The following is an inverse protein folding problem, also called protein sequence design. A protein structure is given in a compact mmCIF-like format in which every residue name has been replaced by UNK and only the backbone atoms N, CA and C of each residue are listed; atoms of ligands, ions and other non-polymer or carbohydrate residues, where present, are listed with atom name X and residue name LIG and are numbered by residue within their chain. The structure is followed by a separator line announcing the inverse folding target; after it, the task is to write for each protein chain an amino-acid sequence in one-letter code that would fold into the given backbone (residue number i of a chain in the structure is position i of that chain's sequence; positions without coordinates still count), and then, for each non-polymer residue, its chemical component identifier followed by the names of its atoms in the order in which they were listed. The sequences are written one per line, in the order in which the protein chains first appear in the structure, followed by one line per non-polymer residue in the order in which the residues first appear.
data_IF_881108621709
#
_entry.id   IF_881108621709
#
_cell.length_a   1.000
_cell.length_b   1.000
_cell.length_c   1.000
_cell.angle_alpha   90.00
_cell.angle_beta   90.00
_cell.angle_gamma   90.00
#
_symmetry.space_group_name_H-M   'P 1'
#
loop_
_entity.id
_entity.type
_entity.pdbx_description
1 polymer ?
#
# COMPACT_ATOMS: atom_id res chain seq x y z
N UNK A 1 -27.82 20.52 -21.47
CA UNK A 1 -27.38 19.21 -20.98
C UNK A 1 -27.38 18.78 -19.44
N UNK A 2 -28.13 17.87 -19.07
CA UNK A 2 -28.80 17.70 -17.86
C UNK A 2 -27.40 17.20 -17.08
N UNK A 3 -27.05 17.70 -15.79
CA UNK A 3 -25.49 17.04 -15.22
C UNK A 3 -26.40 15.90 -14.23
N UNK A 4 -26.37 14.38 -14.17
CA UNK A 4 -26.64 13.57 -13.58
C UNK A 4 -25.65 13.76 -12.26
N UNK A 5 -26.09 13.96 -10.76
CA UNK A 5 -24.80 13.82 -10.51
C UNK A 5 -24.89 12.16 -9.65
N UNK A 6 -23.86 11.70 -9.38
CA UNK A 6 -23.45 10.62 -9.03
C UNK A 6 -22.16 9.92 -9.74
N UNK A 7 -21.69 8.85 -9.30
CA UNK A 7 -20.63 8.02 -10.36
C UNK A 7 -21.54 7.25 -12.02
N UNK A 8 -20.41 7.66 -12.46
CA UNK A 8 -20.58 7.00 -13.85
C UNK A 8 -21.12 5.52 -14.01
N UNK A 9 -22.33 5.26 -15.11
CA UNK A 9 -22.46 4.00 -14.74
C UNK A 9 -21.62 2.44 -15.13
N UNK A 10 -21.27 1.57 -13.91
CA UNK A 10 -20.25 0.31 -13.80
C UNK A 10 -19.73 0.14 -15.55
N UNK A 11 -20.66 0.08 -16.12
CA UNK A 11 -19.82 -0.14 -17.94
C UNK A 11 -19.06 1.36 -18.63
N UNK A 12 -19.30 2.37 -17.89
CA UNK A 12 -18.44 3.55 -18.82
C UNK A 12 -16.78 3.29 -17.17
N UNK A 13 -17.75 3.20 -16.02
CA UNK A 13 -16.24 3.19 -15.14
C UNK A 13 -15.14 1.93 -15.68
N UNK A 14 -15.59 0.52 -15.91
CA UNK A 14 -14.93 -0.28 -16.49
C UNK A 14 -14.12 0.06 -18.00
N UNK A 15 -14.86 0.87 -18.52
CA UNK A 15 -14.41 1.19 -20.02
C UNK A 15 -12.98 2.65 -19.50
N UNK A 16 -12.94 3.17 -18.56
CA UNK A 16 -11.51 3.97 -18.17
C UNK A 16 -10.22 3.33 -18.20
N UNK A 17 -10.50 1.36 -17.80
CA UNK A 17 -9.21 0.51 -17.77
C UNK A 17 -8.89 1.42 -16.44
N UNK A 18 -9.02 1.79 -15.29
CA UNK A 18 -7.94 2.60 -14.16
C UNK A 18 -7.15 1.58 -13.67
N UNK A 19 -5.84 1.33 -14.30
CA UNK A 19 -5.19 0.23 -14.36
C UNK A 19 -4.44 0.27 -12.76
N UNK A 20 -4.06 1.55 -12.17
CA UNK A 20 -3.92 1.70 -10.53
C UNK A 20 -4.40 2.43 -10.00
N UNK A 21 -4.65 2.94 -8.29
CA UNK A 21 -4.87 3.62 -8.02
C UNK A 21 -3.37 4.15 -6.68
N UNK A 22 -3.42 5.72 -6.04
CA UNK A 22 -2.88 5.42 -5.00
C UNK A 22 -3.44 5.19 -3.62
N UNK A 23 -2.70 4.19 -2.89
CA UNK A 23 -4.15 3.66 -1.94
C UNK A 23 -3.08 3.82 -1.00
N UNK A 24 -3.66 4.53 0.72
CA UNK A 24 -2.95 5.22 1.33
C UNK A 24 -3.84 4.23 2.72
N UNK A 25 -4.20 3.05 2.43
CA UNK A 25 -5.21 2.12 3.97
C UNK A 25 -4.31 2.65 5.32
N UNK A 26 -5.25 2.40 6.31
CA UNK A 26 -5.14 2.85 7.43
C UNK A 26 -3.87 4.33 7.66
N UNK A 27 -4.14 5.42 7.28
CA UNK A 27 -2.86 5.83 6.46
C UNK A 27 -1.50 5.84 6.74
N UNK A 28 -0.94 4.65 6.27
CA UNK A 28 -0.13 4.23 6.31
C UNK A 28 0.95 3.34 7.54
N UNK A 29 -0.39 3.51 8.77
CA UNK A 29 0.22 3.12 9.95
C UNK A 29 -0.79 1.49 10.12
N UNK A 30 0.07 0.63 10.26
CA UNK A 30 -0.61 -0.52 10.29
C UNK A 30 -1.17 -1.43 11.54
N UNK A 31 -0.56 -0.65 12.26
CA UNK A 31 -1.21 -0.89 13.85
C UNK A 31 0.08 -1.39 14.61
N UNK A 32 -0.43 -1.80 16.18
CA UNK A 32 0.69 -1.80 17.19
C UNK A 32 1.39 -3.33 16.91
N UNK A 33 0.64 -4.45 15.99
CA UNK A 33 0.98 -5.59 15.56
C UNK A 33 1.65 -5.56 14.56
N UNK A 34 1.78 -4.39 13.19
CA UNK A 34 2.59 -4.11 12.28
C UNK A 34 1.44 -4.56 11.21
N UNK A 35 0.34 -5.10 11.25
CA UNK A 35 -0.70 -5.48 9.83
C UNK A 35 -1.98 -5.53 10.33
N UNK A 36 -2.68 -5.69 11.25
CA UNK A 36 -4.12 -6.04 11.68
C UNK A 36 -5.23 -4.64 10.87
N UNK A 37 -4.42 -3.17 11.45
CA UNK A 37 -5.04 -2.16 11.31
C UNK A 37 -5.44 -2.21 9.96
N UNK A 38 -3.82 -2.14 9.00
CA UNK A 38 -3.70 -2.21 7.67
C UNK A 38 -4.75 -2.92 7.07
N UNK A 39 -4.78 -4.39 7.29
CA UNK A 39 -5.66 -5.53 6.51
C UNK A 39 -6.98 -5.46 6.96
N UNK A 40 -7.76 -4.69 7.77
CA UNK A 40 -8.87 -4.44 8.38
C UNK A 40 -9.54 -2.80 7.34
N UNK A 41 -8.52 -2.14 6.69
CA UNK A 41 -8.60 -0.78 6.01
C UNK A 41 -8.68 -1.57 4.73
N UNK A 42 -7.92 -2.44 4.49
CA UNK A 42 -7.68 -2.78 2.69
C UNK A 42 -9.08 -3.72 2.39
N UNK A 43 -9.66 -4.69 3.46
CA UNK A 43 -10.94 -5.33 3.08
C UNK A 43 -12.32 -3.65 3.34
N UNK A 44 -11.84 -3.37 3.76
CA UNK A 44 -13.42 -2.07 4.05
C UNK A 44 -13.09 -1.30 2.89
N UNK A 45 -11.76 -1.07 2.12
CA UNK A 45 -11.98 -0.62 1.37
C UNK A 45 -11.94 -1.39 0.07
N UNK A 46 -12.72 -2.55 -0.04
CA UNK A 46 -12.87 -3.41 -1.43
C UNK A 46 -13.68 -3.09 -2.05
N UNK A 47 -14.69 -2.82 -1.36
CA UNK A 47 -16.10 -2.42 -2.33
C UNK A 47 -16.23 -1.48 -3.23
N UNK A 48 -15.77 -0.18 -2.29
CA UNK A 48 -15.56 0.50 -3.32
C UNK A 48 -14.35 1.05 -4.66
N UNK A 49 -13.46 -0.28 -4.44
CA UNK A 49 -12.31 -0.48 -5.08
C UNK A 49 -13.13 -1.42 -6.44
N UNK A 50 -13.82 -2.06 -5.85
CA UNK A 50 -14.95 -2.98 -6.68
C UNK A 50 -15.45 -2.25 -7.93
N UNK A 51 -16.51 -0.95 -7.08
CA UNK A 51 -17.20 -0.08 -7.72
C UNK A 51 -16.31 0.58 -8.84
N UNK A 52 -15.52 0.98 -8.51
CA UNK A 52 -14.67 1.93 -9.25
C UNK A 52 -14.15 1.43 -10.31
N UNK A 53 -13.95 -0.21 -10.41
CA UNK A 53 -13.21 -0.82 -11.42
C UNK A 53 -11.68 -0.96 -11.29
N UNK A 54 -10.89 -0.04 -9.79
CA UNK A 54 -9.37 -0.17 -9.95
C UNK A 54 -8.43 -1.76 -10.09
N UNK A 55 -8.39 -1.72 -11.17
CA UNK A 55 -6.86 -2.89 -11.31
C UNK A 55 -6.67 -3.48 -10.24
N UNK A 56 -5.74 -2.35 -9.94
CA UNK A 56 -4.59 -2.62 -9.37
C UNK A 56 -4.52 -1.40 -7.67
N UNK A 57 -3.71 -1.71 -6.44
CA UNK A 57 -3.40 -0.63 -5.56
C UNK A 57 -2.45 -0.40 -5.43
N UNK A 58 -1.56 0.98 -5.04
CA UNK A 58 -0.41 1.14 -5.51
C UNK A 58 -0.11 1.38 -3.64
N UNK A 59 0.27 0.46 -2.62
CA UNK A 59 0.04 0.77 -1.63
C UNK A 59 1.56 0.90 -0.88
N UNK A 60 1.94 1.92 -0.36
CA UNK A 60 3.80 2.28 0.71
C UNK A 60 3.25 2.22 1.82
N UNK A 61 4.42 0.93 2.35
CA UNK A 61 4.81 0.21 3.83
C UNK A 61 5.98 1.38 3.90
N UNK A 62 5.43 1.48 5.05
CA UNK A 62 7.18 1.64 6.12
C UNK A 62 7.39 0.39 6.12
N UNK A 63 9.17 0.45 6.27
CA UNK A 63 9.46 -0.68 6.17
C UNK A 63 11.29 -0.64 6.99
N UNK A 64 10.82 0.06 8.08
CA UNK A 64 11.88 -0.07 9.42
C UNK A 64 13.14 0.51 9.25
N UNK A 65 13.09 1.94 8.46
CA UNK A 65 14.02 2.42 8.02
C UNK A 65 13.90 4.11 8.65
N UNK A 66 13.02 4.41 9.34
CA UNK A 66 12.53 5.85 10.33
C UNK A 66 12.24 6.48 9.49
N UNK A 67 10.70 6.00 8.50
CA UNK A 67 9.99 6.59 7.75
C UNK A 67 8.28 7.08 8.74
N UNK A 68 8.32 6.18 9.81
CA UNK A 68 7.53 6.58 10.97
C UNK A 68 8.04 7.70 12.19
N UNK A 69 7.11 8.20 12.64
CA UNK A 69 6.91 8.72 13.89
C UNK A 69 7.14 7.69 15.15
N UNK A 70 6.57 6.33 14.88
CA UNK A 70 6.08 5.55 15.86
C UNK A 70 7.41 4.58 15.91
N UNK A 71 8.40 4.69 16.98
CA UNK A 71 9.70 4.23 17.49
C UNK A 71 9.25 2.42 17.37
N UNK A 72 8.16 2.14 18.43
CA UNK A 72 7.57 0.82 18.26
C UNK A 72 7.72 0.04 16.99
N UNK A 73 6.54 0.41 16.29
CA UNK A 73 6.39 0.24 14.59
C UNK A 73 7.75 -0.10 13.79
N UNK A 74 8.90 1.28 13.82
CA UNK A 74 9.80 0.75 13.21
C UNK A 74 10.34 -0.31 13.65
N UNK A 75 11.09 -1.07 15.01
CA UNK A 75 11.63 -1.60 15.64
C UNK A 75 10.93 -3.24 15.50
N UNK A 76 9.58 -3.03 15.20
CA UNK A 76 8.69 -4.28 14.84
C UNK A 76 9.23 -4.82 13.58
N UNK A 77 8.99 -3.68 11.98
CA UNK A 77 9.24 -3.98 11.07
C UNK A 77 10.73 -4.41 10.72
N UNK A 78 11.40 -3.55 11.44
CA UNK A 78 12.88 -4.35 11.53
C UNK A 78 13.35 -5.64 12.11
N UNK A 79 12.51 -5.98 12.68
CA UNK A 79 12.89 -7.14 13.61
C UNK A 79 11.66 -7.89 13.14
N UNK A 80 11.53 -8.14 12.06
CA UNK A 80 9.98 -8.92 11.91
C UNK A 80 9.42 -8.47 10.37
N UNK A 81 10.45 -8.39 8.88
CA UNK A 81 10.43 -7.62 7.96
C UNK A 81 9.04 -8.68 7.41
N UNK A 82 8.74 -9.81 7.67
CA UNK A 82 7.47 -10.54 7.26
C UNK A 82 6.18 -9.91 7.25
N UNK A 83 6.39 -9.29 8.13
CA UNK A 83 4.93 -8.26 8.50
C UNK A 83 4.53 -7.52 7.20
N UNK A 84 5.68 -6.69 6.72
CA UNK A 84 5.38 -6.01 5.30
C UNK A 84 4.80 -6.41 4.83
N UNK A 85 5.55 -7.99 4.22
CA UNK A 85 4.92 -8.98 3.07
C UNK A 85 3.46 -9.53 3.63
N UNK A 86 2.90 -9.49 4.48
CA UNK A 86 1.89 -10.24 4.70
C UNK A 86 0.25 -9.31 3.75
N UNK A 87 0.32 -7.76 3.61
CA UNK A 87 -0.70 -7.83 2.77
C UNK A 87 -0.29 -8.08 1.29
N UNK A 88 0.29 -8.13 0.72
CA UNK A 88 0.81 -8.33 -0.53
C UNK A 88 0.75 -10.18 -1.07
N UNK A 89 1.20 -10.95 0.54
CA UNK A 89 0.60 -12.40 0.25
C UNK A 89 -0.48 -12.74 0.23
N UNK A 90 -1.51 -11.67 0.46
CA UNK A 90 -2.94 -11.88 1.00
C UNK A 90 -3.72 -11.43 -0.28
N UNK A 91 -3.10 -10.19 -1.14
CA UNK A 91 -3.56 -9.78 -2.33
C UNK A 91 -2.90 -9.97 -3.65
N UNK A 92 -2.22 -10.45 -4.11
CA UNK A 92 -1.07 -10.68 -4.93
C UNK A 92 -1.21 -9.90 -6.47
N UNK A 93 -2.65 -10.56 -6.41
CA UNK A 93 -3.17 -9.77 -7.85
C UNK A 93 -3.74 -8.10 -7.80
N UNK A 94 -3.78 -7.82 -6.43
CA UNK A 94 -4.64 -6.61 -6.89
C UNK A 94 -3.61 -5.57 -6.12
N UNK A 95 -2.69 -5.82 -5.06
CA UNK A 95 -1.51 -5.00 -4.11
C UNK A 95 -0.37 -4.84 -5.31
N UNK A 96 -0.21 -3.65 -5.37
CA UNK A 96 1.47 -3.52 -6.10
C UNK A 96 2.01 -2.67 -4.60
N UNK A 97 3.21 -3.19 -4.61
CA UNK A 97 3.95 -2.71 -2.90
C UNK A 97 4.97 -1.95 -3.54
N UNK A 98 4.61 -0.73 -2.73
CA UNK A 98 5.64 -0.03 -2.69
C UNK A 98 6.47 0.26 -1.26
N UNK A 99 7.51 1.16 -1.10
CA UNK A 99 8.33 1.58 0.31
C UNK A 99 8.42 3.44 -0.13
N UNK A 100 8.30 2.98 1.60
CA UNK A 100 8.88 4.70 1.83
C UNK A 100 10.21 4.67 2.23
N UNK A 101 11.10 5.86 1.57
CA UNK A 101 12.23 6.09 2.19
C UNK A 101 12.42 7.52 3.26
N UNK A 102 13.64 7.04 3.33
CA UNK A 102 14.13 7.86 4.70
C UNK A 102 15.02 9.21 4.43
N UNK A 103 14.66 10.49 3.87
CA UNK A 103 15.21 11.15 3.44
C UNK A 103 16.16 11.86 4.14
N UNK A 104 16.37 11.81 5.37
CA UNK A 104 17.40 11.82 6.37
C UNK A 104 18.44 10.54 5.88
N UNK A 105 18.76 9.75 5.59
CA UNK A 105 19.78 8.16 5.63
C UNK A 105 19.45 8.40 4.62
N UNK A 106 20.56 8.46 3.72
CA UNK A 106 20.48 8.00 1.80
C UNK A 106 21.11 6.43 1.83
N UNK A 107 21.89 6.22 2.91
CA UNK A 107 22.56 4.80 2.76
C UNK A 107 21.30 4.03 3.22
N UNK A 108 20.43 3.88 4.47
CA UNK A 108 19.44 3.35 4.89
C UNK A 108 18.31 3.25 3.68
N UNK A 109 18.17 4.45 3.06
CA UNK A 109 16.90 4.13 2.11
C UNK A 109 17.87 3.37 0.71
N UNK A 110 18.99 3.29 0.23
CA UNK A 110 19.67 2.77 -0.43
C UNK A 110 19.68 1.12 -0.39
N UNK A 111 20.01 0.28 0.69
CA UNK A 111 19.86 -0.53 1.40
C UNK A 111 18.41 -0.96 1.79
N UNK A 112 17.23 -0.74 2.01
CA UNK A 112 16.06 -0.87 1.82
C UNK A 112 15.58 -1.00 0.52
N UNK A 113 16.04 -0.24 -0.76
CA UNK A 113 16.02 -0.20 -2.16
C UNK A 113 16.38 -1.51 -2.96
N UNK A 114 17.58 -1.65 -2.38
CA UNK A 114 18.25 -2.71 -2.78
C UNK A 114 17.41 -3.85 -2.12
N UNK A 115 16.74 -4.66 -1.04
CA UNK A 115 16.41 -5.13 -0.48
C UNK A 115 15.12 -5.35 -0.76
N UNK A 116 14.05 -4.55 -0.50
CA UNK A 116 13.00 -4.55 -1.01
C UNK A 116 12.32 -4.53 -2.33
N UNK A 117 12.89 -3.99 -3.75
CA UNK A 117 12.77 -3.76 -4.98
C UNK A 117 13.83 -4.56 -5.44
N UNK A 118 14.82 -4.47 -5.32
CA UNK A 118 16.07 -5.13 -6.58
C UNK A 118 15.38 -6.73 -6.26
N UNK A 119 15.98 -6.72 -4.81
CA UNK A 119 15.81 -8.49 -4.73
C UNK A 119 14.37 -8.83 -4.05
N UNK A 120 13.51 -8.10 -3.94
CA UNK A 120 12.28 -7.91 -2.84
C UNK A 120 11.34 -7.98 -3.73
N UNK A 121 10.20 -7.99 -3.27
CA UNK A 121 8.93 -8.34 -4.18
C UNK A 121 7.92 -7.05 -4.52
N UNK A 122 8.62 -6.18 -3.86
CA UNK A 122 8.55 -4.25 -4.12
C UNK A 122 8.34 -3.29 -5.61
N UNK A 123 7.60 -2.76 -6.11
CA UNK A 123 7.71 -2.31 -7.20
C UNK A 123 8.47 -1.10 -7.38
N UNK A 124 8.16 -0.07 -6.31
CA UNK A 124 9.26 0.84 -6.15
C UNK A 124 9.31 1.39 -5.29
#
# INVERSE_FOLDING_TARGET
MQMTFGLPPSETLRDFRIWDSYFTPAFSHPGTDGCRNLIKDIERSMPAIQLGHFEKLCYFAHVGIGTTTDPALENLLRTQPQLVLEPLERWPNRLLGMIQLNLQSTRDSLEALNKWVKDGPMLG
#
